data_IF_184232260622
#
_entry.id   IF_184232260622
#
_cell.length_a   1.000
_cell.length_b   1.000
_cell.length_c   1.000
_cell.angle_alpha   90.00
_cell.angle_beta   90.00
_cell.angle_gamma   90.00
#
_symmetry.space_group_name_H-M   'P 1'
#
loop_
_entity.id
_entity.type
_entity.pdbx_description
1 polymer ?
#
# COMPACT_ATOMS: atom_id res chain seq x y z
N UNK A 1 20.91 -18.68 9.50
CA UNK A 1 20.08 -17.43 8.65
C UNK A 1 18.99 -15.94 9.83
N UNK A 2 19.67 -15.05 10.01
CA UNK A 2 18.86 -14.44 11.07
C UNK A 2 18.99 -12.80 10.92
N UNK A 3 20.26 -12.63 9.80
CA UNK A 3 20.57 -11.23 9.48
C UNK A 3 19.22 -10.72 8.57
N UNK A 4 18.67 -11.43 7.37
CA UNK A 4 17.71 -11.26 6.68
C UNK A 4 16.14 -10.17 7.32
N UNK A 5 15.53 -10.72 8.17
CA UNK A 5 14.51 -10.69 9.27
C UNK A 5 14.82 -9.21 9.73
N UNK A 6 16.03 -8.81 10.44
CA UNK A 6 16.67 -7.35 11.23
C UNK A 6 16.40 -6.57 9.90
N UNK A 7 17.00 -6.71 8.79
CA UNK A 7 17.21 -5.79 8.06
C UNK A 7 15.87 -5.70 6.81
N UNK A 8 14.71 -6.48 7.03
CA UNK A 8 13.19 -6.37 6.82
C UNK A 8 12.63 -4.86 7.70
N UNK A 9 12.88 -5.70 9.00
CA UNK A 9 12.34 -4.95 9.88
C UNK A 9 12.69 -3.41 10.09
N UNK A 10 14.31 -2.85 9.59
CA UNK A 10 14.70 -1.82 9.42
C UNK A 10 13.87 -0.84 7.91
N UNK A 11 13.48 -1.60 6.99
CA UNK A 11 12.94 -1.47 5.74
C UNK A 11 11.53 -0.74 6.08
N UNK A 12 11.03 -1.77 6.67
CA UNK A 12 9.49 -1.88 6.80
C UNK A 12 9.27 -1.18 8.70
N UNK A 13 9.88 0.15 8.73
CA UNK A 13 9.80 0.87 10.06
C UNK A 13 8.48 1.94 10.07
N UNK A 14 7.92 2.71 11.14
CA UNK A 14 7.04 3.14 10.71
C UNK A 14 6.90 4.38 9.47
N UNK A 15 7.98 4.81 9.18
CA UNK A 15 7.95 6.06 7.65
C UNK A 15 7.31 4.92 6.48
N UNK A 16 8.16 4.03 6.64
CA UNK A 16 7.67 3.05 5.42
C UNK A 16 6.41 2.95 5.37
N UNK A 17 5.09 2.53 6.42
CA UNK A 17 3.89 2.40 6.76
C UNK A 17 2.67 3.70 6.44
N UNK A 18 3.93 4.82 6.73
CA UNK A 18 3.18 6.28 6.53
C UNK A 18 3.09 6.53 4.93
N UNK A 19 4.70 6.26 4.06
CA UNK A 19 4.45 6.22 2.82
C UNK A 19 3.30 5.15 2.09
N UNK A 20 3.12 4.38 2.61
CA UNK A 20 2.37 3.10 1.57
C UNK A 20 1.02 3.80 2.07
N UNK A 21 0.66 4.05 2.82
CA UNK A 21 -0.41 4.22 3.32
C UNK A 21 -1.06 5.88 2.31
N UNK A 22 0.02 6.69 2.28
CA UNK A 22 0.06 8.43 1.23
C UNK A 22 -0.05 7.54 -0.28
N UNK A 23 0.89 6.98 -0.76
CA UNK A 23 0.97 6.07 -2.04
C UNK A 23 -0.25 5.41 -2.44
N UNK A 24 -0.93 4.78 -1.55
CA UNK A 24 -2.37 4.37 -1.72
C UNK A 24 -3.68 5.06 -1.77
N UNK A 25 -3.77 6.15 -1.19
CA UNK A 25 -4.45 6.99 -0.27
C UNK A 25 -4.49 8.24 -2.17
N UNK A 26 -3.07 8.18 -2.49
CA UNK A 26 -2.85 9.35 -3.57
C UNK A 26 -3.53 8.66 -5.20
N UNK A 27 -3.32 7.22 -5.29
CA UNK A 27 -3.69 6.57 -5.97
C UNK A 27 -5.15 6.77 -6.17
N UNK A 28 -5.79 6.22 -4.87
CA UNK A 28 -6.68 6.36 -5.28
C UNK A 28 -7.90 7.72 -5.33
N UNK A 29 -7.33 8.50 -4.78
CA UNK A 29 -7.98 10.35 -4.98
C UNK A 29 -7.57 10.92 -5.86
N UNK A 30 -6.46 10.60 -6.72
CA UNK A 30 -5.72 11.55 -7.92
C UNK A 30 -5.88 10.75 -8.99
N UNK A 31 -5.98 9.46 -9.23
CA UNK A 31 -5.76 8.58 -10.86
C UNK A 31 -6.95 7.71 -10.54
N UNK A 32 -7.59 7.63 -9.27
CA UNK A 32 -9.07 7.37 -9.62
C UNK A 32 -10.02 8.26 -9.69
N UNK A 33 -10.00 9.61 -8.99
CA UNK A 33 -10.69 10.26 -9.79
C UNK A 33 -10.42 11.14 -11.30
N UNK A 34 -9.47 10.77 -11.65
CA UNK A 34 -8.51 10.95 -13.51
C UNK A 34 -10.09 9.67 -13.62
N UNK A 35 -9.30 8.45 -13.49
CA UNK A 35 -10.59 7.67 -14.17
C UNK A 35 -12.04 7.51 -14.14
N UNK A 36 -12.41 8.38 -13.06
CA UNK A 36 -13.57 8.40 -12.60
C UNK A 36 -14.12 9.45 -14.09
N UNK A 37 -13.38 10.54 -14.27
CA UNK A 37 -13.81 11.83 -15.34
C UNK A 37 -13.67 11.28 -16.54
N UNK A 38 -12.85 10.07 -16.78
CA UNK A 38 -12.81 9.43 -18.01
C UNK A 38 -13.74 8.48 -17.88
N UNK A 39 -14.88 8.48 -17.43
CA UNK A 39 -16.03 7.20 -17.38
C UNK A 39 -15.33 5.69 -17.69
N UNK A 40 -14.55 5.10 -16.87
CA UNK A 40 -13.33 4.15 -17.14
C UNK A 40 -13.72 3.51 -15.71
N UNK A 41 -14.70 2.58 -16.00
CA UNK A 41 -15.48 2.10 -14.42
C UNK A 41 -14.60 0.67 -14.25
N UNK A 42 -13.75 0.17 -15.36
CA UNK A 42 -13.32 -1.21 -14.76
C UNK A 42 -11.90 -1.03 -14.54
N UNK A 43 -11.09 0.05 -15.13
CA UNK A 43 -10.12 0.74 -15.03
C UNK A 43 -10.16 1.00 -13.49
N UNK A 44 -10.98 1.82 -13.20
CA UNK A 44 -11.26 2.68 -11.30
C UNK A 44 -11.89 1.23 -10.90
N UNK A 45 -12.42 0.13 -10.79
CA UNK A 45 -12.47 -0.68 -10.34
C UNK A 45 -11.25 -1.42 -9.91
N UNK A 46 -10.25 -1.71 -10.84
CA UNK A 46 -9.13 -2.54 -10.96
C UNK A 46 -8.31 -1.77 -9.78
N UNK A 47 -8.13 -0.42 -9.94
CA UNK A 47 -7.12 0.54 -9.05
C UNK A 47 -7.84 0.41 -7.82
N UNK A 48 -8.94 0.79 -7.40
CA UNK A 48 -9.52 0.28 -6.25
C UNK A 48 -9.21 -0.76 -5.39
N UNK A 49 -9.18 -1.96 -6.31
CA UNK A 49 -8.34 -3.07 -5.85
C UNK A 49 -7.16 -3.59 -5.50
N UNK A 50 -6.25 -2.63 -6.59
CA UNK A 50 -5.06 -3.06 -6.24
C UNK A 50 -4.62 -1.91 -5.65
N UNK A 51 -5.00 -0.83 -4.97
CA UNK A 51 -4.88 0.10 -4.06
C UNK A 51 -5.34 -0.18 -2.33
N UNK A 52 -5.98 -0.80 -2.82
CA UNK A 52 -6.69 -1.65 -1.44
C UNK A 52 -6.01 -2.79 -1.24
N UNK A 53 -5.74 -3.25 -1.90
CA UNK A 53 -4.57 -5.06 -1.51
C UNK A 53 -3.05 -4.39 -0.94
N UNK A 54 -2.92 -2.89 -1.60
CA UNK A 54 -1.70 -2.45 -2.05
C UNK A 54 -1.54 -2.20 0.06
N UNK A 55 -2.62 -1.34 0.75
CA UNK A 55 -2.69 -0.47 1.67
C UNK A 55 -2.42 -1.85 3.10
N UNK A 56 -3.90 -2.79 2.79
CA UNK A 56 -3.95 -3.67 3.41
C UNK A 56 -2.95 -5.20 3.65
N UNK A 57 -2.27 -5.54 2.29
CA UNK A 57 -0.97 -6.18 2.29
C UNK A 57 0.17 -5.37 3.41
N UNK A 58 0.45 -4.26 2.87
CA UNK A 58 1.50 -3.27 3.54
C UNK A 58 1.15 -2.79 5.62
N UNK A 59 -0.23 -3.05 5.95
CA UNK A 59 -0.54 -2.82 7.23
C UNK A 59 0.06 -4.58 7.85
N UNK A 60 -0.74 -5.34 7.02
CA UNK A 60 -0.13 -6.57 7.33
C UNK A 60 0.60 -7.30 7.87
N UNK A 61 1.80 -6.93 6.61
CA UNK A 61 3.41 -7.21 6.68
C UNK A 61 3.65 -6.43 8.11
N UNK A 62 3.20 -4.90 8.06
CA UNK A 62 4.27 -4.09 9.05
C UNK A 62 4.41 -4.72 10.61
N UNK A 63 2.89 -5.80 10.76
CA UNK A 63 2.19 -5.92 11.78
C UNK A 63 2.76 -7.20 12.19
N UNK A 64 2.94 -8.20 11.16
CA UNK A 64 3.63 -9.27 11.35
C UNK A 64 5.46 -9.16 11.71
N UNK A 65 5.88 -8.37 10.69
CA UNK A 65 7.32 -8.14 11.50
C UNK A 65 7.20 -7.39 12.52
N UNK A 66 6.77 -6.66 13.47
CA UNK A 66 6.56 -5.60 14.60
C UNK A 66 6.60 -6.59 15.79
N UNK A 67 5.66 -7.73 15.67
CA UNK A 67 4.91 -8.80 16.62
C UNK A 67 6.40 -9.84 16.34
N UNK A 68 7.20 -10.25 15.30
CA UNK A 68 7.94 -10.93 15.59
C UNK A 68 9.61 -10.43 15.76
#
# INVERSE_FOLDING_TARGET
>A
MRWNINLLKDIFDNATIVIIILVGLFSIFIDGYNLQNRKLRRELNILKVIAFSYISIGIAVFIILKVT
#
